data_IF_090006654506
#
_entry.id   IF_090006654506
#
_cell.length_a   1.000
_cell.length_b   1.000
_cell.length_c   1.000
_cell.angle_alpha   90.00
_cell.angle_beta   90.00
_cell.angle_gamma   90.00
#
_symmetry.space_group_name_H-M   'P 1'
#
loop_
_entity.id
_entity.type
_entity.pdbx_description
1 polymer ?
#
# COMPACT_ATOMS: atom_id res chain seq x y z
N UNK A 1 0.98 -24.91 2.49
CA UNK A 1 1.78 -24.20 3.76
C UNK A 1 0.80 -22.82 3.81
N UNK A 2 -0.33 -22.88 4.54
CA UNK A 2 -1.18 -21.80 4.23
C UNK A 2 -1.03 -20.63 5.09
N UNK A 3 -1.12 -20.85 6.24
CA UNK A 3 -0.72 -20.04 7.41
C UNK A 3 0.40 -19.11 7.31
N UNK A 4 1.08 -18.37 6.71
CA UNK A 4 2.19 -17.76 7.14
C UNK A 4 1.55 -15.87 7.32
N UNK A 5 2.37 -15.23 8.00
CA UNK A 5 1.95 -13.75 7.90
C UNK A 5 2.09 -13.37 6.74
N UNK A 6 2.13 -11.86 6.31
CA UNK A 6 2.37 -11.36 5.10
C UNK A 6 3.41 -9.89 5.64
N UNK A 7 4.54 -9.99 4.80
CA UNK A 7 5.44 -9.03 4.71
C UNK A 7 4.91 -7.59 4.28
N UNK A 8 5.21 -6.51 4.69
CA UNK A 8 4.92 -5.58 4.26
C UNK A 8 5.81 -4.30 4.82
N UNK A 9 6.50 -3.62 3.37
CA UNK A 9 7.08 -2.67 3.85
C UNK A 9 6.52 -1.70 3.10
N UNK A 10 6.69 -0.45 4.61
CA UNK A 10 5.65 1.02 4.95
C UNK A 10 6.63 1.61 4.34
N UNK A 11 6.72 2.70 3.29
CA UNK A 11 7.81 3.81 2.87
C UNK A 11 6.59 4.92 2.63
N UNK A 12 7.33 6.01 2.67
CA UNK A 12 6.68 7.82 2.20
C UNK A 12 7.24 8.50 3.05
N UNK A 13 6.91 9.65 2.64
CA UNK A 13 7.42 10.77 3.04
C UNK A 13 7.38 11.01 4.48
N UNK A 14 8.59 11.38 5.18
CA UNK A 14 8.85 12.49 6.11
C UNK A 14 7.34 13.23 6.64
N UNK A 15 6.66 12.73 7.83
CA UNK A 15 5.28 14.00 8.03
C UNK A 15 4.20 13.41 7.81
N UNK A 16 4.34 11.84 6.16
CA UNK A 16 2.81 11.21 5.91
C UNK A 16 1.87 11.01 6.84
N UNK A 17 2.72 10.58 7.80
CA UNK A 17 2.08 9.77 9.16
C UNK A 17 2.11 8.49 9.21
N UNK A 18 2.90 7.63 8.67
CA UNK A 18 3.41 6.52 8.42
C UNK A 18 2.89 5.30 10.34
N UNK A 19 3.48 6.51 11.18
CA UNK A 19 3.49 5.53 12.50
C UNK A 19 2.34 6.02 12.99
N UNK A 20 1.40 6.71 12.66
CA UNK A 20 0.13 7.24 13.29
C UNK A 20 -1.02 5.63 12.86
N UNK A 21 -0.95 5.91 11.38
CA UNK A 21 -1.27 4.78 10.65
C UNK A 21 -0.59 3.43 11.56
N UNK A 22 0.66 3.05 11.64
CA UNK A 22 0.86 1.48 11.84
C UNK A 22 0.26 1.60 13.19
N UNK A 23 0.47 2.07 14.03
CA UNK A 23 -0.07 2.03 15.28
C UNK A 23 -1.27 1.80 15.82
N UNK A 24 -2.00 2.93 14.92
CA UNK A 24 -3.52 2.45 14.93
C UNK A 24 -4.10 1.24 14.40
N UNK A 25 -3.80 0.70 13.12
CA UNK A 25 -3.40 -0.40 12.79
C UNK A 25 -3.27 -1.72 13.62
N UNK A 26 -2.16 -1.51 14.51
CA UNK A 26 -1.77 -2.57 15.81
C UNK A 26 -2.99 -2.73 16.40
N UNK A 27 -3.31 -1.50 17.29
CA UNK A 27 -4.29 -1.36 18.04
C UNK A 27 -5.58 -1.73 18.06
N UNK A 28 -5.71 -1.77 16.49
CA UNK A 28 -7.27 -1.83 15.75
C UNK A 28 -7.56 -3.38 15.52
N UNK A 29 -6.18 -4.08 15.78
CA UNK A 29 -6.26 -5.67 15.50
C UNK A 29 -4.82 -6.04 16.11
N UNK A 30 -4.89 -6.10 17.66
CA UNK A 30 -4.39 -6.62 18.01
C UNK A 30 -3.95 -8.55 17.92
N UNK A 31 -2.83 -8.75 17.89
CA UNK A 31 -2.17 -9.88 17.45
C UNK A 31 -2.08 -10.17 16.02
N UNK A 32 -2.38 -9.68 15.49
CA UNK A 32 -2.82 -9.73 13.67
C UNK A 32 -1.33 -8.81 13.08
N UNK A 33 -0.90 -7.85 13.81
CA UNK A 33 0.26 -7.25 13.09
C UNK A 33 1.53 -7.11 14.01
N UNK A 34 2.51 -7.01 13.83
CA UNK A 34 3.61 -6.50 14.74
C UNK A 34 5.09 -5.67 13.68
N UNK A 35 5.13 -4.56 14.35
CA UNK A 35 6.34 -3.78 13.94
C UNK A 35 7.92 -4.22 14.05
N UNK A 36 8.42 -4.63 12.91
CA UNK A 36 9.49 -4.83 13.14
C UNK A 36 10.74 -3.69 13.32
N UNK A 37 11.66 -4.51 14.36
CA UNK A 37 12.61 -3.81 15.05
C UNK A 37 13.72 -3.93 14.62
N UNK A 38 13.90 -2.75 14.01
CA UNK A 38 15.43 -2.73 13.39
C UNK A 38 16.72 -3.05 14.13
N UNK A 39 18.08 -3.73 13.89
CA UNK A 39 19.27 -3.33 14.52
C UNK A 39 19.79 -1.98 13.51
N UNK A 40 20.36 -1.40 14.88
CA UNK A 40 21.45 -0.01 14.79
C UNK A 40 22.68 -0.24 15.59
N UNK A 41 23.32 0.58 15.21
CA UNK A 41 24.65 0.60 15.63
C UNK A 41 24.55 2.28 16.33
N UNK A 42 23.31 3.31 16.49
CA UNK A 42 23.60 4.66 17.31
C UNK A 42 23.35 4.30 18.49
N UNK A 43 23.76 4.55 19.55
CA UNK A 43 23.33 4.72 20.86
C UNK A 43 21.91 5.09 20.59
N UNK A 44 21.60 4.21 22.51
CA UNK A 44 19.83 4.44 22.59
C UNK A 44 20.51 5.86 23.13
N UNK A 45 19.06 6.35 22.71
CA UNK A 45 18.79 7.84 23.79
C UNK A 45 17.78 7.30 24.64
N UNK A 46 17.67 8.22 25.59
CA UNK A 46 17.13 8.01 27.06
C UNK A 46 15.63 7.90 26.95
N UNK A 47 15.73 6.80 27.49
CA UNK A 47 14.20 6.15 27.53
C UNK A 47 14.15 5.21 26.52
N UNK A 48 14.88 5.01 25.52
CA UNK A 48 15.05 3.46 24.49
C UNK A 48 15.56 2.56 24.89
N UNK A 49 15.34 1.29 24.69
CA UNK A 49 15.53 -0.05 25.27
C UNK A 49 15.33 -1.11 24.42
N UNK A 50 16.70 -1.87 24.42
CA UNK A 50 16.90 -2.94 23.70
C UNK A 50 15.87 -3.64 23.46
N UNK A 51 15.79 -4.07 22.41
CA UNK A 51 14.66 -5.01 22.11
C UNK A 51 13.61 -4.71 21.99
N UNK A 52 13.49 -2.99 21.80
CA UNK A 52 11.62 -2.50 21.93
C UNK A 52 11.91 -1.49 20.83
N UNK A 53 12.63 -0.41 20.62
CA UNK A 53 12.73 0.73 19.57
C UNK A 53 13.60 -0.30 18.52
N UNK A 54 15.20 -0.72 19.28
CA UNK A 54 16.23 -1.10 18.34
C UNK A 54 16.59 -2.03 19.08
N UNK A 55 17.14 -3.00 18.33
CA UNK A 55 18.45 -4.09 18.60
C UNK A 55 19.55 -3.00 18.70
N UNK A 56 19.93 -2.78 19.47
CA UNK A 56 21.33 -2.05 19.68
C UNK A 56 22.66 -2.75 19.61
N UNK A 57 23.49 -2.53 18.61
CA UNK A 57 24.53 -3.42 18.24
C UNK A 57 25.94 -2.73 18.15
N UNK A 58 27.26 -3.00 18.50
CA UNK A 58 28.78 -2.34 18.39
C UNK A 58 28.87 -2.62 16.34
N UNK A 59 29.35 -1.47 16.21
CA UNK A 59 29.54 -1.27 14.60
C UNK A 59 30.16 -3.35 13.85
N UNK A 60 31.19 -3.49 15.18
CA UNK A 60 31.48 -4.82 14.75
C UNK A 60 30.74 -5.97 14.33
N UNK A 61 29.64 -6.29 15.88
CA UNK A 61 28.55 -7.08 15.37
C UNK A 61 27.79 -6.61 14.34
N UNK A 62 27.39 -5.42 13.81
CA UNK A 62 26.40 -4.89 12.94
C UNK A 62 27.35 -5.70 11.47
N UNK A 63 28.70 -5.10 11.55
CA UNK A 63 29.33 -5.60 10.07
C UNK A 63 29.63 -7.74 10.30
N UNK A 64 29.65 -8.40 11.17
CA UNK A 64 29.33 -9.52 11.42
C UNK A 64 28.01 -9.87 10.96
N UNK A 65 26.80 -9.44 11.39
CA UNK A 65 25.73 -9.90 10.83
C UNK A 65 25.41 -9.36 9.36
N UNK A 66 26.45 -8.72 8.65
CA UNK A 66 26.22 -8.45 6.91
C UNK A 66 27.27 -9.38 6.65
N UNK A 67 28.02 -9.87 6.92
CA UNK A 67 28.92 -10.45 6.20
C UNK A 67 28.34 -12.06 6.84
N UNK A 68 27.85 -12.20 7.00
CA UNK A 68 26.64 -13.38 7.65
C UNK A 68 25.58 -13.62 6.75
N UNK A 69 24.72 -12.23 6.31
CA UNK A 69 23.64 -12.59 5.52
C UNK A 69 22.38 -12.82 6.33
N UNK A 70 22.52 -12.49 7.84
CA UNK A 70 21.43 -11.86 8.96
C UNK A 70 20.82 -11.12 9.10
N UNK A 71 21.04 -9.62 7.97
CA UNK A 71 20.08 -8.70 7.36
C UNK A 71 19.12 -8.88 6.21
N UNK A 72 17.65 -8.50 6.35
CA UNK A 72 16.70 -8.00 5.10
C UNK A 72 17.77 -7.37 4.47
N UNK A 73 18.04 -6.45 4.55
CA UNK A 73 18.06 -5.17 4.07
C UNK A 73 18.79 -4.09 5.25
N UNK A 74 19.72 -3.34 4.70
CA UNK A 74 20.67 -2.21 5.43
C UNK A 74 20.81 -1.08 5.20
N UNK A 75 21.39 -0.09 5.79
CA UNK A 75 21.70 1.15 4.79
C UNK A 75 22.41 1.61 6.32
N UNK A 76 23.07 2.88 5.64
CA UNK A 76 23.96 3.90 6.55
C UNK A 76 23.23 5.48 6.65
N UNK A 77 22.94 5.58 7.75
CA UNK A 77 22.46 7.29 7.45
C UNK A 77 23.44 8.20 9.18
N UNK A 78 23.58 8.60 8.69
CA UNK A 78 24.63 10.00 9.81
C UNK A 78 25.38 8.83 10.81
N UNK A 79 26.46 8.17 9.70
CA UNK A 79 27.45 7.62 10.42
C UNK A 79 26.98 6.33 11.01
N UNK A 80 25.85 6.27 11.34
CA UNK A 80 25.29 4.79 11.95
C UNK A 80 24.57 3.77 10.90
N UNK A 81 24.86 2.24 10.94
CA UNK A 81 24.21 1.31 10.61
C UNK A 81 22.69 1.01 10.70
N UNK A 82 22.14 0.90 9.92
CA UNK A 82 20.43 0.57 10.32
C UNK A 82 20.27 -0.43 9.57
N UNK A 83 19.23 -2.36 10.40
CA UNK A 83 19.18 -3.05 9.17
C UNK A 83 18.18 -3.64 10.05
N UNK A 84 17.23 -4.62 9.06
CA UNK A 84 16.23 -5.30 9.24
C UNK A 84 16.73 -6.65 10.03
N UNK A 85 16.81 -7.71 11.18
CA UNK A 85 16.84 -8.59 11.40
C UNK A 85 16.46 -9.82 10.71
N UNK A 86 16.89 -10.74 10.04
CA UNK A 86 16.21 -11.13 8.72
C UNK A 86 15.36 -12.98 9.78
N UNK A 87 16.12 -13.17 10.86
CA UNK A 87 15.43 -14.33 11.84
C UNK A 87 14.19 -14.08 12.75
N UNK A 88 14.49 -12.42 13.13
CA UNK A 88 12.98 -11.56 13.81
C UNK A 88 11.64 -12.00 13.16
N UNK A 89 12.53 -11.48 11.57
CA UNK A 89 11.10 -11.06 10.82
C UNK A 89 10.70 -12.77 10.11
N UNK A 90 11.17 -13.50 9.83
CA UNK A 90 10.64 -14.71 9.57
C UNK A 90 10.29 -15.20 10.89
N UNK A 91 10.84 -15.61 11.89
CA UNK A 91 9.94 -16.24 13.27
C UNK A 91 8.68 -15.53 13.14
N UNK A 92 8.06 -14.34 12.68
CA UNK A 92 6.89 -13.49 12.93
C UNK A 92 6.41 -13.96 11.78
N UNK A 93 6.86 -14.20 10.54
CA UNK A 93 5.98 -14.41 9.51
C UNK A 93 5.52 -15.75 9.55
N UNK A 94 6.61 -16.88 10.49
CA UNK A 94 5.82 -18.09 10.52
C UNK A 94 4.85 -18.16 11.34
N UNK A 95 4.74 -17.59 12.55
CA UNK A 95 3.58 -17.30 13.72
C UNK A 95 2.26 -16.62 13.26
N UNK A 96 2.35 -16.87 12.23
CA UNK A 96 0.74 -16.15 11.23
C UNK A 96 0.63 -14.37 11.73
N UNK A 97 1.72 -14.21 12.14
CA UNK A 97 1.62 -12.34 11.90
C UNK A 97 2.11 -11.87 10.69
N UNK A 98 1.30 -10.95 10.63
CA UNK A 98 1.41 -9.65 9.62
C UNK A 98 2.81 -8.85 9.68
N UNK A 99 4.05 -9.07 9.35
CA UNK A 99 5.31 -8.39 9.65
C UNK A 99 5.04 -6.82 8.87
N UNK A 100 5.26 -6.06 9.83
CA UNK A 100 4.89 -4.34 8.96
C UNK A 100 6.79 -3.81 9.39
N UNK A 101 7.40 -3.49 8.16
CA UNK A 101 8.90 -2.64 7.88
C UNK A 101 8.13 -1.40 7.49
N UNK A 102 8.74 -0.76 8.81
CA UNK A 102 8.64 1.10 8.45
C UNK A 102 10.13 1.36 7.93
N UNK A 103 10.29 1.56 6.72
CA UNK A 103 11.99 1.71 6.14
C UNK A 103 12.11 2.69 5.16
N UNK A 104 13.06 2.93 4.57
CA UNK A 104 13.29 3.73 3.55
C UNK A 104 12.69 3.51 1.76
N UNK A 105 12.87 3.92 1.25
CA UNK A 105 12.48 3.31 0.01
C UNK A 105 13.33 2.33 -0.74
N UNK A 106 14.72 3.01 -0.03
CA UNK A 106 16.46 2.01 -0.63
C UNK A 106 15.90 0.57 -0.38
N UNK A 107 15.44 0.24 1.19
CA UNK A 107 15.72 -0.85 2.25
C UNK A 107 14.63 -1.16 1.51
N UNK A 108 13.50 -0.41 1.54
CA UNK A 108 12.14 -1.39 0.71
C UNK A 108 12.50 -1.82 -0.70
N UNK A 109 13.12 -1.39 -1.68
CA UNK A 109 13.42 -1.71 -2.74
C UNK A 109 14.53 -3.24 -2.40
N UNK A 110 15.63 -3.15 -1.73
CA UNK A 110 16.68 -4.23 -1.16
C UNK A 110 16.12 -5.76 -0.81
N UNK A 111 14.22 -5.28 -0.38
CA UNK A 111 13.27 -6.17 0.52
C UNK A 111 12.64 -6.88 -0.89
N UNK A 112 12.05 -6.33 -1.74
CA UNK A 112 11.36 -6.81 -2.74
C UNK A 112 12.63 -7.71 -3.65
N UNK A 113 13.39 -7.11 -3.72
CA UNK A 113 14.66 -8.18 -4.85
C UNK A 113 14.54 -9.16 -3.75
N UNK A 114 15.01 -9.55 -2.47
CA UNK A 114 15.17 -10.52 -1.52
C UNK A 114 13.61 -11.63 -1.23
N UNK A 115 12.60 -10.97 -1.56
CA UNK A 115 11.17 -10.98 -0.83
C UNK A 115 10.09 -10.72 -2.02
N UNK A 116 10.06 -11.23 -3.05
CA UNK A 116 9.38 -10.81 -4.09
C UNK A 116 7.99 -10.51 -3.75
N UNK A 117 7.45 -11.36 -2.95
CA UNK A 117 6.27 -11.78 -2.23
C UNK A 117 6.18 -10.75 -1.18
N UNK A 118 6.78 -9.61 -0.70
CA UNK A 118 6.93 -8.67 0.19
C UNK A 118 5.96 -7.30 -0.52
N UNK A 119 4.94 -7.07 0.15
CA UNK A 119 3.43 -5.99 -0.31
C UNK A 119 4.56 -4.62 0.40
N UNK A 120 4.84 -3.90 -1.17
CA UNK A 120 5.17 -2.75 -0.79
C UNK A 120 4.25 -1.53 -1.00
N UNK A 121 3.88 -0.66 0.25
CA UNK A 121 3.24 0.29 0.36
C UNK A 121 3.68 1.81 0.56
N UNK A 122 3.36 2.57 0.09
CA UNK A 122 3.68 4.18 -0.69
C UNK A 122 2.91 4.92 0.42
N UNK A 123 2.91 5.39 1.65
CA UNK A 123 2.11 6.56 2.45
C UNK A 123 2.39 8.08 1.99
N UNK A 124 1.24 8.81 1.11
CA UNK A 124 1.72 9.75 0.85
C UNK A 124 1.01 10.90 1.65
N UNK A 125 1.04 12.27 1.81
CA UNK A 125 0.33 13.41 2.22
C UNK A 125 -0.26 13.44 0.90
N UNK A 126 -1.53 14.24 1.61
CA UNK A 126 -2.71 14.50 0.24
C UNK A 126 -2.06 15.71 -0.39
N UNK A 127 -1.15 16.19 -0.06
CA UNK A 127 -0.11 17.54 -0.67
C UNK A 127 1.20 17.64 -0.05
N UNK A 128 1.86 18.68 -0.95
CA UNK A 128 3.21 19.10 -0.42
C UNK A 128 3.14 19.64 0.70
N UNK A 129 2.01 20.79 0.51
CA UNK A 129 1.88 21.96 1.78
C UNK A 129 1.22 20.98 2.97
N UNK A 130 0.08 20.65 2.67
CA UNK A 130 -0.28 19.36 3.84
C UNK A 130 1.00 18.92 4.56
N UNK A 131 1.72 18.04 4.05
CA UNK A 131 3.18 17.63 4.34
C UNK A 131 3.99 18.99 4.93
N UNK A 132 4.35 19.66 4.59
CA UNK A 132 4.88 21.63 5.08
C UNK A 132 4.21 21.39 7.09
N UNK A 133 2.88 21.76 6.44
CA UNK A 133 2.25 21.70 7.91
C UNK A 133 1.73 21.04 8.87
N UNK A 134 2.16 19.81 8.52
CA UNK A 134 2.71 18.74 9.36
C UNK A 134 3.90 18.74 10.31
N UNK A 135 4.65 18.60 9.13
CA UNK A 135 6.31 18.95 9.93
C UNK A 135 6.35 20.36 10.88
N UNK A 136 5.48 21.23 10.37
CA UNK A 136 5.75 22.64 11.27
C UNK A 136 4.97 22.68 12.02
N UNK A 137 3.99 22.08 12.30
CA UNK A 137 3.05 21.90 13.60
C UNK A 137 3.68 20.49 14.87
N UNK A 138 4.30 19.86 14.14
CA UNK A 138 5.56 18.86 15.08
C UNK A 138 6.36 19.57 16.19
N UNK A 139 6.47 20.77 15.42
CA UNK A 139 7.35 21.85 16.40
C UNK A 139 8.82 21.61 16.54
N UNK A 140 9.13 20.07 16.09
CA UNK A 140 10.61 19.60 16.31
C UNK A 140 11.63 19.87 16.03
N UNK A 141 11.55 20.55 14.78
CA UNK A 141 12.65 20.80 13.64
C UNK A 141 12.47 22.39 13.27
N UNK A 142 13.53 22.67 12.55
CA UNK A 142 13.68 24.07 12.06
C UNK A 142 13.29 24.32 10.87
N UNK A 143 12.96 26.08 10.39
CA UNK A 143 12.41 25.76 8.93
C UNK A 143 13.43 25.19 7.91
N UNK A 144 14.83 25.34 8.15
CA UNK A 144 15.85 24.88 7.30
C UNK A 144 15.54 23.09 7.18
N UNK A 145 15.77 22.03 8.17
CA UNK A 145 15.52 21.24 8.15
C UNK A 145 13.82 20.60 7.61
N UNK A 146 13.13 21.11 8.15
CA UNK A 146 11.55 21.12 7.39
C UNK A 146 11.87 21.10 6.03
N UNK A 147 12.32 22.47 5.29
CA UNK A 147 12.75 22.37 3.41
C UNK A 147 13.33 21.20 3.19
N UNK A 148 14.57 21.12 3.91
CA UNK A 148 15.34 19.27 3.40
C UNK A 148 14.82 18.32 3.46
N UNK A 149 13.68 17.92 4.75
CA UNK A 149 12.56 16.97 4.47
C UNK A 149 11.68 17.47 2.88
N UNK A 150 11.50 18.04 2.75
CA UNK A 150 10.32 19.03 1.42
C UNK A 150 11.13 18.17 0.47
N UNK A 151 12.22 18.83 0.09
CA UNK A 151 13.12 18.46 -1.26
C UNK A 151 13.17 16.75 -1.23
N UNK A 152 13.82 16.68 -0.21
CA UNK A 152 13.92 15.08 -0.34
C UNK A 152 12.62 13.93 -0.48
N UNK A 153 11.35 15.00 0.14
CA UNK A 153 10.42 14.41 -0.59
C UNK A 153 9.60 14.38 -1.83
N UNK A 154 10.10 15.29 -2.04
CA UNK A 154 9.54 15.40 -3.68
C UNK A 154 10.37 14.08 -4.38
N UNK A 155 11.86 14.03 -4.03
CA UNK A 155 12.89 13.03 -4.87
C UNK A 155 12.82 11.54 -4.70
N UNK A 156 11.57 11.17 -3.33
CA UNK A 156 11.26 9.99 -3.00
C UNK A 156 9.83 9.51 -3.57
N UNK A 157 9.05 10.92 -3.70
CA UNK A 157 7.77 10.60 -4.61
C UNK A 157 8.43 9.69 -6.52
N UNK A 158 9.10 9.96 -6.59
CA UNK A 158 9.27 9.64 -8.18
C UNK A 158 9.55 8.13 -7.92
N UNK A 159 9.85 7.74 -7.14
CA UNK A 159 9.80 6.27 -6.38
C UNK A 159 8.69 5.75 -6.34
N UNK A 160 7.43 6.18 -6.18
CA UNK A 160 6.31 5.92 -5.52
C UNK A 160 5.32 4.73 -6.83
N UNK A 161 6.04 5.24 -8.36
CA UNK A 161 5.49 4.20 -9.03
C UNK A 161 6.25 3.09 -9.03
N UNK A 162 6.99 2.31 -7.80
CA UNK A 162 7.31 1.48 -7.68
C UNK A 162 6.85 0.39 -7.00
N UNK A 163 5.84 0.83 -5.83
CA UNK A 163 5.18 0.26 -5.09
C UNK A 163 3.75 -0.40 -5.40
N UNK A 164 3.71 -1.38 -4.69
CA UNK A 164 2.35 -1.96 -5.19
C UNK A 164 1.45 -1.21 -5.45
N UNK A 165 0.96 -0.78 -4.10
CA UNK A 165 -0.27 0.46 -3.41
C UNK A 165 0.63 1.88 -3.28
N UNK A 166 -0.58 2.42 -3.11
CA UNK A 166 -0.14 3.97 -2.78
C UNK A 166 -1.52 4.68 -1.97
N UNK A 167 -0.96 5.04 -0.55
CA UNK A 167 -2.21 5.48 -0.16
C UNK A 167 -1.71 6.73 0.44
N UNK A 168 -3.08 7.31 -0.36
CA UNK A 168 -2.65 9.34 0.49
C UNK A 168 -3.63 9.54 1.84
N UNK A 169 -2.87 9.66 2.98
CA UNK A 169 -3.00 10.00 3.84
C UNK A 169 -3.74 11.40 4.35
N UNK A 170 -5.39 11.85 3.96
CA UNK A 170 -6.38 12.58 4.41
C UNK A 170 -6.44 11.92 5.88
N UNK A 171 -6.94 11.08 6.06
CA UNK A 171 -8.01 10.30 7.02
C UNK A 171 -6.98 9.17 7.47
N UNK A 172 -7.10 9.67 9.31
CA UNK A 172 -6.02 8.12 9.39
C UNK A 172 -6.88 6.64 9.46
N UNK A 173 -8.31 7.04 10.28
CA UNK A 173 -9.09 5.79 9.81
C UNK A 173 -9.73 5.27 8.75
N UNK A 174 -9.18 5.98 7.88
CA UNK A 174 -9.42 5.41 6.54
C UNK A 174 -8.41 4.90 5.61
N UNK A 175 -7.23 5.52 6.32
CA UNK A 175 -5.87 4.93 5.62
C UNK A 175 -5.57 3.30 6.07
N UNK A 176 -5.95 3.38 7.61
CA UNK A 176 -5.66 2.32 8.36
C UNK A 176 -6.95 1.37 7.69
N UNK A 177 -7.67 1.18 7.49
CA UNK A 177 -8.55 0.48 6.60
C UNK A 177 -8.41 -0.11 5.38
N UNK A 178 -7.98 0.87 4.93
CA UNK A 178 -7.05 0.87 3.41
C UNK A 178 -6.44 -0.66 3.40
N UNK A 179 -5.12 0.18 4.75
CA UNK A 179 -4.02 -0.77 4.83
C UNK A 179 -4.31 -2.46 5.27
N UNK A 180 -5.17 -2.49 6.12
CA UNK A 180 -5.71 -3.85 6.59
C UNK A 180 -6.67 -4.70 5.35
N UNK A 181 -6.73 -3.76 4.38
CA UNK A 181 -7.81 -4.09 3.06
C UNK A 181 -7.01 -4.81 2.41
N UNK A 182 -5.40 -3.96 1.81
CA UNK A 182 -3.97 -4.40 1.48
C UNK A 182 -4.15 -5.68 2.30
N UNK A 183 -3.48 -5.91 2.66
CA UNK A 183 -3.03 -7.23 3.70
C UNK A 183 -3.82 -8.36 3.39
N UNK A 184 -4.86 -8.03 3.32
CA UNK A 184 -6.45 -9.11 3.69
C UNK A 184 -6.32 -9.38 2.01
N UNK A 185 -6.62 -8.44 1.19
CA UNK A 185 -6.46 -8.82 -0.08
C UNK A 185 -5.24 -9.80 -0.85
N UNK A 186 -3.67 -9.46 -0.13
CA UNK A 186 -2.05 -10.17 -0.59
C UNK A 186 -2.33 -11.79 0.25
N UNK A 187 -2.97 -11.46 1.39
CA UNK A 187 -3.19 -12.60 2.07
C UNK A 187 -3.88 -13.57 1.62
N UNK A 188 -5.27 -13.67 0.55
CA UNK A 188 -5.86 -14.29 0.00
C UNK A 188 -5.52 -14.69 -0.86
N UNK A 189 -4.94 -13.81 -1.85
CA UNK A 189 -4.12 -14.24 -3.62
C UNK A 189 -2.96 -15.21 -2.93
N UNK A 190 -2.31 -15.06 -2.04
CA UNK A 190 -1.06 -16.06 -1.71
C UNK A 190 -1.54 -17.35 -1.14
N UNK A 191 -2.87 -17.41 -0.36
CA UNK A 191 -3.45 -18.47 0.20
C UNK A 191 -4.26 -19.64 -0.79
N UNK A 192 -4.09 -18.82 -2.11
CA UNK A 192 -5.23 -19.28 -3.08
C UNK A 192 -6.82 -19.18 -2.34
N UNK A 193 -6.89 -18.61 -1.61
CA UNK A 193 -8.59 -18.59 -0.85
C UNK A 193 -9.09 -18.20 -1.47
N UNK A 194 -9.02 -17.74 -2.37
CA UNK A 194 -9.92 -16.68 -3.18
C UNK A 194 -9.87 -16.70 -4.78
N UNK A 195 -10.94 -16.87 -5.65
CA UNK A 195 -12.00 -16.19 -6.67
C UNK A 195 -11.59 -14.83 -6.34
N UNK A 196 -11.04 -14.09 -7.39
CA UNK A 196 -10.29 -12.95 -7.71
C UNK A 196 -11.91 -11.81 -7.31
N UNK A 197 -12.17 -11.18 -6.14
CA UNK A 197 -13.18 -10.36 -6.64
C UNK A 197 -12.95 -8.63 -4.97
N UNK A 198 -12.30 -8.24 -5.41
CA UNK A 198 -12.02 -6.97 -4.10
C UNK A 198 -13.83 -6.50 -4.30
N UNK A 199 -13.90 -6.08 -2.58
CA UNK A 199 -15.94 -5.76 -2.48
C UNK A 199 -16.03 -4.77 -3.35
N UNK A 200 -15.47 -3.37 -3.77
CA UNK A 200 -16.10 -2.69 -4.77
C UNK A 200 -16.48 -3.17 -6.50
N UNK A 201 -15.61 -4.66 -6.48
CA UNK A 201 -15.68 -5.04 -7.62
C UNK A 201 -17.30 -6.29 -7.51
N UNK A 202 -17.04 -6.55 -6.76
CA UNK A 202 -18.13 -7.68 -6.56
C UNK A 202 -19.82 -6.99 -6.27
N UNK A 203 -20.04 -5.49 -5.87
CA UNK A 203 -21.39 -4.79 -6.01
C UNK A 203 -20.76 -3.75 -7.67
N UNK A 204 -20.14 -3.56 -7.88
CA UNK A 204 -20.07 -3.74 -9.19
C UNK A 204 -20.76 -4.78 -10.63
N UNK A 205 -20.49 -5.64 -9.97
CA UNK A 205 -20.55 -6.83 -10.85
C UNK A 205 -21.89 -7.15 -10.50
N UNK A 206 -22.46 -7.09 -9.23
CA UNK A 206 -23.66 -7.60 -8.56
C UNK A 206 -24.60 -5.76 -9.63
N UNK A 207 -24.31 -4.78 -9.29
CA UNK A 207 -25.24 -4.28 -10.16
C UNK A 207 -25.29 -3.82 -11.71
N UNK A 208 -24.18 -4.69 -12.02
CA UNK A 208 -23.80 -4.81 -14.11
C UNK A 208 -24.87 -6.27 -14.15
N UNK A 209 -24.67 -7.22 -12.90
CA UNK A 209 -25.55 -8.53 -13.44
C UNK A 209 -27.56 -7.99 -12.25
N UNK A 210 -27.97 -6.92 -12.21
CA UNK A 210 -29.00 -6.79 -11.43
C UNK A 210 -30.05 -7.13 -12.00
N UNK A 211 -31.13 -8.09 -11.28
CA UNK A 211 -32.04 -8.58 -11.46
C UNK A 211 -32.73 -8.84 -13.42
N UNK A 212 -31.51 -9.99 -13.42
CA UNK A 212 -32.29 -11.25 -14.19
C UNK A 212 -32.41 -12.30 -13.73
N UNK A 213 -33.95 -12.42 -13.47
CA UNK A 213 -34.96 -13.37 -13.00
C UNK A 213 -35.10 -14.47 -14.29
N UNK A 214 -34.12 -14.77 -15.28
CA UNK A 214 -34.87 -15.37 -16.47
C UNK A 214 -33.23 -15.45 -17.48
N UNK A 215 -32.09 -15.58 -17.01
CA UNK A 215 -31.40 -15.87 -17.89
C UNK A 215 -29.97 -16.78 -17.42
N UNK A 216 -30.05 -17.98 -17.70
CA UNK A 216 -29.30 -18.95 -17.63
C UNK A 216 -27.40 -18.82 -17.11
N UNK A 217 -26.91 -17.55 -17.70
CA UNK A 217 -25.89 -17.39 -17.40
C UNK A 217 -25.09 -15.40 -16.93
N UNK A 218 -24.74 -15.34 -16.06
CA UNK A 218 -24.41 -14.03 -15.66
C UNK A 218 -23.60 -13.37 -17.03
N UNK A 219 -23.65 -12.13 -17.33
CA UNK A 219 -23.93 -11.66 -18.40
C UNK A 219 -22.28 -10.57 -18.57
N UNK A 220 -21.57 -10.68 -17.34
CA UNK A 220 -20.25 -10.62 -17.04
C UNK A 220 -19.27 -11.56 -16.59
N UNK A 221 -18.54 -12.51 -17.17
CA UNK A 221 -17.89 -13.66 -16.73
C UNK A 221 -16.70 -13.10 -16.07
N UNK A 222 -16.08 -12.07 -16.61
CA UNK A 222 -14.57 -11.83 -16.17
C UNK A 222 -14.50 -10.49 -15.64
N UNK A 223 -13.28 -10.25 -14.98
CA UNK A 223 -12.71 -8.54 -14.75
C UNK A 223 -12.35 -7.62 -16.31
N UNK A 224 -11.78 -8.61 -17.53
CA UNK A 224 -11.68 -8.30 -18.92
C UNK A 224 -12.18 -7.37 -19.06
N UNK A 225 -13.66 -8.08 -19.02
CA UNK A 225 -15.00 -7.18 -20.23
C UNK A 225 -15.56 -6.27 -19.38
N UNK A 226 -15.51 -5.77 -18.30
CA UNK A 226 -15.78 -4.61 -17.46
C UNK A 226 -14.40 -3.34 -17.78
N UNK A 227 -12.90 -4.24 -17.39
CA UNK A 227 -11.83 -3.06 -17.96
C UNK A 227 -12.04 -2.21 -19.72
N UNK A 228 -13.11 -3.83 -20.71
CA UNK A 228 -12.80 -3.35 -21.93
C UNK A 228 -14.20 -2.68 -22.19
N UNK A 229 -15.11 -2.60 -21.77
CA UNK A 229 -16.25 -2.18 -21.38
C UNK A 229 -15.90 -0.58 -21.27
N UNK A 230 -15.07 -0.19 -20.26
CA UNK A 230 -15.36 0.91 -19.36
C UNK A 230 -14.10 1.38 -20.53
N UNK A 231 -13.11 1.14 -20.98
CA UNK A 231 -11.80 1.58 -22.22
C UNK A 231 -12.73 2.10 -23.33
N UNK A 232 -13.64 1.13 -23.66
CA UNK A 232 -14.29 1.34 -25.16
C UNK A 232 -15.14 2.73 -25.11
N UNK A 233 -15.71 2.40 -23.66
CA UNK A 233 -17.22 3.81 -23.72
C UNK A 233 -15.98 4.94 -23.76
N UNK A 234 -15.16 5.15 -22.32
CA UNK A 234 -14.55 6.04 -22.81
C UNK A 234 -13.42 6.79 -23.64
N UNK A 235 -13.41 5.87 -24.88
CA UNK A 235 -12.65 6.48 -26.24
C UNK A 235 -14.02 7.18 -26.72
N UNK A 236 -15.06 6.30 -26.68
CA UNK A 236 -16.65 7.21 -26.74
C UNK A 236 -16.71 8.91 -26.51
N UNK A 237 -16.90 8.78 -25.38
CA UNK A 237 -17.11 9.91 -24.75
C UNK A 237 -15.70 10.90 -25.57
N UNK A 238 -13.94 10.67 -25.70
CA UNK A 238 -13.38 11.56 -26.13
C UNK A 238 -13.50 11.51 -27.73
N UNK A 239 -14.14 10.94 -28.08
CA UNK A 239 -14.56 10.83 -29.90
C UNK A 239 -15.48 11.86 -30.04
N UNK A 240 -16.60 12.14 -28.55
CA UNK A 240 -17.51 13.09 -28.92
C UNK A 240 -18.98 12.81 -28.53
N UNK A 241 -19.16 11.25 -27.77
CA UNK A 241 -20.27 11.02 -27.50
C UNK A 241 -20.56 11.56 -26.52
N UNK A 242 -21.87 11.47 -26.15
CA UNK A 242 -22.55 12.12 -25.21
C UNK A 242 -22.82 11.24 -23.93
N UNK A 243 -21.78 11.65 -23.03
CA UNK A 243 -22.81 11.34 -21.00
C UNK A 243 -23.80 10.55 -21.15
N UNK A 244 -23.88 9.81 -21.01
CA UNK A 244 -25.90 9.11 -20.10
C UNK A 244 -26.03 9.28 -18.97
N UNK A 245 -24.78 9.57 -17.88
CA UNK A 245 -25.10 10.10 -16.40
C UNK A 245 -25.32 11.25 -16.67
N UNK A 246 -25.49 12.02 -15.32
CA UNK A 246 -25.91 13.32 -15.13
C UNK A 246 -23.51 13.56 -14.51
N UNK A 247 -22.65 14.30 -15.46
CA UNK A 247 -21.83 14.43 -15.52
C UNK A 247 -21.29 16.12 -15.00
N UNK A 248 -20.55 16.55 -14.40
CA UNK A 248 -19.87 17.70 -14.37
C UNK A 248 -18.71 17.10 -15.65
N UNK A 249 -18.58 18.30 -17.09
CA UNK A 249 -18.01 18.14 -17.67
C UNK A 249 -16.41 18.28 -17.73
N UNK A 250 -15.80 18.29 -16.26
CA UNK A 250 -14.53 18.76 -15.87
C UNK A 250 -14.17 16.67 -15.59
N UNK A 251 -15.29 15.82 -15.56
CA UNK A 251 -14.88 14.10 -15.20
C UNK A 251 -14.07 13.55 -16.08
N UNK A 252 -12.92 12.98 -15.83
CA UNK A 252 -12.31 12.51 -16.89
C UNK A 252 -13.41 11.31 -17.49
N UNK A 253 -13.02 11.00 -18.87
CA UNK A 253 -14.03 9.98 -19.90
C UNK A 253 -14.13 8.93 -19.12
N UNK A 254 -13.24 7.92 -18.76
CA UNK A 254 -12.95 6.55 -17.69
C UNK A 254 -13.76 6.64 -16.47
N UNK A 255 -13.91 7.76 -15.78
CA UNK A 255 -14.79 8.17 -14.64
C UNK A 255 -16.31 7.83 -15.31
N UNK A 256 -16.53 8.59 -15.80
CA UNK A 256 -18.09 8.94 -16.63
C UNK A 256 -18.55 7.37 -16.76
N UNK A 257 -17.51 6.73 -17.98
CA UNK A 257 -17.61 5.23 -18.71
C UNK A 257 -18.23 4.91 -17.44
N UNK A 258 -17.39 4.32 -16.14
CA UNK A 258 -17.63 3.44 -14.70
C UNK A 258 -18.89 3.68 -14.22
N UNK A 259 -19.50 5.56 -14.22
CA UNK A 259 -20.32 5.63 -13.46
C UNK A 259 -21.61 5.39 -14.46
N UNK A 260 -21.62 5.38 -15.82
CA UNK A 260 -22.46 4.69 -16.62
C UNK A 260 -22.99 3.30 -16.77
N UNK A 261 -21.55 2.79 -16.50
CA UNK A 261 -21.90 1.21 -16.35
C UNK A 261 -22.06 0.70 -14.95
N UNK A 262 -21.70 1.24 -14.28
CA UNK A 262 -22.36 1.04 -12.30
C UNK A 262 -24.03 1.43 -12.15
N UNK A 263 -24.57 2.98 -13.29
CA UNK A 263 -25.92 2.89 -13.25
C UNK A 263 -26.56 2.02 -14.48
N UNK A 264 -26.14 0.65 -15.08
CA UNK A 264 -26.80 0.08 -16.19
C UNK A 264 -27.33 1.12 -17.19
N UNK A 265 -26.67 2.12 -17.08
CA UNK A 265 -26.91 3.13 -18.07
C UNK A 265 -26.00 2.55 -19.59
N UNK A 266 -24.76 1.58 -20.01
CA UNK A 266 -24.21 1.17 -20.91
C UNK A 266 -24.17 -0.18 -20.30
N UNK A 267 -24.52 -1.32 -21.39
CA UNK A 267 -24.30 -2.76 -21.45
C UNK A 267 -23.05 -3.28 -22.15
N UNK A 268 -22.96 -4.11 -21.27
CA UNK A 268 -21.54 -5.00 -21.60
C UNK A 268 -22.54 -6.43 -22.08
N UNK A 269 -22.56 -6.46 -23.82
CA UNK A 269 -22.70 -7.82 -24.17
C UNK A 269 -21.83 -8.71 -24.22
N UNK A 270 -22.40 -10.22 -24.24
CA UNK A 270 -21.49 -11.31 -24.22
C UNK A 270 -21.25 -11.99 -25.59
N UNK A 271 -20.04 -12.78 -25.28
CA UNK A 271 -19.69 -12.59 -26.70
C UNK A 271 -20.51 -13.80 -27.93
N UNK A 272 -21.54 -14.06 -27.67
CA UNK A 272 -22.60 -14.84 -28.11
C UNK A 272 -23.27 -13.79 -29.28
N UNK A 273 -23.76 -12.65 -29.29
CA UNK A 273 -24.56 -11.98 -29.88
C UNK A 273 -23.57 -11.41 -31.27
N UNK A 274 -22.58 -11.84 -31.75
CA UNK A 274 -22.61 -11.71 -33.31
C UNK A 274 -22.95 -12.86 -33.92
N UNK A 275 -23.91 -12.92 -34.23
CA UNK A 275 -24.69 -13.62 -36.13
C UNK A 275 -25.71 -12.72 -36.15
#
# INVERSE_FOLDING_TARGET
MSDKGILIVLSGLSGAGKGTVVNRLIEKHPGEYVLSISATTRNPREGEVDGREYFFKTESEFESMIKKGDLLEHARYVNNYYGTPKKWVLDQLGANRNVILEIDIQGGFQIKELIPDAVLVFINAPSMEELRHRLEKRGTESAETINERIERGKEELVHAKKYDYVIINVDVEKSVDMLHNIVSVNKEIRTGERNMLHPSYTDLMNAVNGESENAEQPVVQSRYSIVMAASKRARQLVDGAEPLVDCDYTSKPLSVAIDEIYSQKVTILGDDEEK
#
